data_IF_308484224729
#
_entry.id   IF_308484224729
#
_cell.length_a   1.000
_cell.length_b   1.000
_cell.length_c   1.000
_cell.angle_alpha   90.00
_cell.angle_beta   90.00
_cell.angle_gamma   90.00
#
_symmetry.space_group_name_H-M   'P 1'
#
loop_
_entity.id
_entity.type
_entity.pdbx_description
1 polymer ?
#
# COMPACT_ATOMS: atom_id res chain seq x y z
N UNK A 1 8.68 -13.37 -17.65
CA UNK A 1 8.26 -12.32 -17.00
C UNK A 1 9.51 -11.59 -16.31
N UNK A 2 9.61 -10.16 -15.92
CA UNK A 2 10.75 -9.52 -15.21
C UNK A 2 10.75 -9.96 -13.97
N UNK A 3 11.51 -10.21 -13.44
CA UNK A 3 11.64 -10.49 -11.66
C UNK A 3 11.99 -8.89 -11.04
N UNK A 4 11.29 -9.30 -10.10
CA UNK A 4 11.66 -7.16 -9.18
C UNK A 4 12.75 -8.02 -8.60
N UNK A 5 13.49 -8.46 -8.50
CA UNK A 5 14.59 -8.18 -7.41
C UNK A 5 15.40 -7.28 -6.98
N UNK A 6 15.50 -6.09 -7.86
CA UNK A 6 16.35 -4.88 -7.50
C UNK A 6 14.70 -3.81 -6.35
N UNK A 7 14.00 -4.87 -7.02
CA UNK A 7 13.12 -3.32 -6.19
C UNK A 7 12.59 -3.49 -4.58
N UNK A 8 12.84 -2.54 -4.06
CA UNK A 8 12.45 -2.52 -2.27
C UNK A 8 11.35 -1.97 -2.06
N UNK A 9 10.39 -3.41 -1.50
CA UNK A 9 9.19 -3.18 -1.15
C UNK A 9 8.77 -3.09 0.51
N UNK A 10 8.25 -2.32 0.85
CA UNK A 10 7.67 -1.85 2.46
C UNK A 10 6.36 -2.39 2.62
N UNK A 11 6.02 -3.47 3.36
CA UNK A 11 4.19 -3.98 3.30
C UNK A 11 4.17 -3.43 5.03
N UNK A 12 3.10 -2.24 4.99
CA UNK A 12 3.13 -1.51 6.65
C UNK A 12 1.90 -2.59 6.35
N UNK A 13 2.13 -3.15 7.95
CA UNK A 13 1.06 -3.90 8.88
C UNK A 13 0.38 -3.08 10.17
N UNK A 14 -0.65 -3.54 10.82
CA UNK A 14 -1.02 -2.91 12.27
C UNK A 14 -0.34 -4.12 12.90
N UNK A 15 0.06 -3.83 14.29
CA UNK A 15 0.82 -4.39 15.03
C UNK A 15 -0.62 -5.84 15.37
N UNK A 16 -2.09 -5.40 15.73
CA UNK A 16 -2.82 -5.95 16.11
C UNK A 16 -4.25 -5.54 14.45
N UNK A 17 -4.66 -7.27 14.44
CA UNK A 17 -5.98 -6.66 13.48
C UNK A 17 -5.88 -6.33 11.92
N UNK A 18 -4.46 -6.53 11.56
CA UNK A 18 -4.45 -6.23 10.11
C UNK A 18 -5.53 -7.21 9.24
N UNK A 19 -5.64 -6.93 8.25
CA UNK A 19 -6.51 -8.03 7.41
C UNK A 19 -5.68 -8.74 6.84
N UNK A 20 -5.44 -10.16 7.08
CA UNK A 20 -4.93 -11.14 6.81
C UNK A 20 -5.12 -11.54 4.83
N UNK A 21 -6.23 -11.16 4.25
CA UNK A 21 -5.91 -11.44 2.67
C UNK A 21 -5.43 -10.08 2.30
N UNK A 22 -5.44 -8.90 3.05
CA UNK A 22 -5.06 -7.85 2.10
C UNK A 22 -3.49 -7.83 2.47
N UNK A 23 -2.64 -8.40 3.53
CA UNK A 23 -1.46 -8.84 3.30
C UNK A 23 -1.27 -10.22 2.87
N UNK A 24 -1.75 -11.39 2.80
CA UNK A 24 -0.93 -12.70 1.75
C UNK A 24 -1.29 -12.62 0.60
N UNK A 25 -2.04 -11.87 0.05
CA UNK A 25 -2.08 -11.60 -1.22
C UNK A 25 -0.88 -10.55 -2.12
N UNK A 26 -1.41 -9.34 -1.46
CA UNK A 26 0.17 -9.03 -2.39
C UNK A 26 1.44 -8.98 -1.61
N UNK A 27 1.24 -9.87 -0.55
CA UNK A 27 2.75 -10.47 -0.64
C UNK A 27 3.20 -11.62 -1.25
N UNK A 28 2.08 -12.71 -1.25
CA UNK A 28 2.21 -13.48 -2.66
C UNK A 28 3.01 -12.95 -3.69
N UNK A 29 2.32 -12.13 -4.43
CA UNK A 29 2.55 -11.35 -5.64
C UNK A 29 3.66 -10.85 -5.92
N UNK A 30 3.95 -10.39 -5.20
CA UNK A 30 5.56 -9.43 -4.69
C UNK A 30 6.32 -10.62 -5.06
N UNK A 31 6.20 -11.48 -3.53
CA UNK A 31 7.39 -12.70 -3.58
C UNK A 31 7.49 -13.74 -4.87
N UNK A 32 6.42 -13.68 -5.74
CA UNK A 32 6.52 -14.55 -6.83
C UNK A 32 7.06 -13.96 -7.71
N UNK A 33 6.72 -12.59 -8.16
CA UNK A 33 7.72 -11.80 -8.74
C UNK A 33 9.14 -11.41 -8.46
N UNK A 34 9.94 -11.99 -7.30
CA UNK A 34 11.09 -11.62 -6.44
C UNK A 34 11.14 -10.39 -6.00
N UNK A 35 10.46 -9.53 -5.57
CA UNK A 35 10.78 -8.54 -5.17
C UNK A 35 11.10 -8.32 -3.68
N UNK A 36 11.97 -7.48 -3.22
CA UNK A 36 12.83 -7.82 -2.34
C UNK A 36 12.24 -6.78 -0.66
N UNK A 37 11.44 -7.79 -0.10
CA UNK A 37 9.85 -6.91 0.83
C UNK A 37 10.43 -7.29 2.16
N UNK A 38 9.84 -6.51 2.47
CA UNK A 38 10.41 -5.95 4.28
C UNK A 38 8.79 -5.61 4.68
N UNK A 39 8.37 -6.92 5.56
CA UNK A 39 7.56 -6.25 6.34
C UNK A 39 7.53 -4.93 7.49
N UNK A 40 7.00 -4.35 7.61
CA UNK A 40 7.19 -3.44 8.71
C UNK A 40 5.79 -2.91 9.47
N UNK A 41 6.03 -2.75 10.44
CA UNK A 41 4.84 -2.73 11.75
C UNK A 41 5.42 -1.22 13.04
N UNK A 42 4.50 -1.33 13.53
CA UNK A 42 4.84 -0.29 14.71
C UNK A 42 5.77 -0.60 15.63
N UNK A 43 6.30 -2.19 15.82
CA UNK A 43 7.55 -2.48 16.36
C UNK A 43 7.90 -3.88 15.89
N UNK A 44 9.19 -3.86 15.79
CA UNK A 44 9.09 -5.75 15.38
C UNK A 44 8.78 -6.41 16.15
N UNK A 45 8.75 -7.27 15.47
CA UNK A 45 8.06 -8.78 16.17
C UNK A 45 6.55 -9.44 15.74
N UNK A 46 6.02 -9.70 16.59
CA UNK A 46 5.03 -10.64 16.17
C UNK A 46 3.77 -9.75 16.07
N UNK A 47 3.07 -9.37 14.54
CA UNK A 47 1.63 -8.63 14.59
C UNK A 47 0.54 -9.98 14.23
N UNK A 48 -0.54 -10.10 14.57
CA UNK A 48 -1.82 -10.67 14.63
C UNK A 48 -2.53 -10.49 14.08
N UNK A 49 -3.21 -11.18 12.83
CA UNK A 49 -4.14 -10.67 12.01
C UNK A 49 -5.43 -11.03 12.22
N UNK A 50 -6.89 -10.32 11.55
CA UNK A 50 -8.05 -10.43 12.40
C UNK A 50 -8.85 -11.93 12.33
N UNK A 51 -8.28 -12.58 11.20
CA UNK A 51 -7.97 -13.73 10.58
C UNK A 51 -7.87 -14.87 11.13
N UNK A 52 -6.47 -14.96 12.27
CA UNK A 52 -5.60 -15.31 13.50
C UNK A 52 -4.44 -15.69 12.29
N UNK A 53 -3.89 -15.14 11.37
CA UNK A 53 -2.16 -15.01 10.53
C UNK A 53 -1.71 -14.54 11.85
N UNK A 54 -0.18 -14.76 12.02
CA UNK A 54 0.83 -14.76 12.52
C UNK A 54 1.73 -13.96 11.89
N UNK A 55 1.98 -12.63 11.63
CA UNK A 55 3.59 -12.70 10.46
C UNK A 55 4.35 -11.68 11.35
N UNK A 56 5.45 -12.12 11.43
CA UNK A 56 6.58 -10.89 11.77
C UNK A 56 7.04 -9.95 10.92
N UNK A 57 6.86 -8.70 12.00
CA UNK A 57 7.49 -7.03 10.96
C UNK A 57 9.11 -7.54 11.10
N UNK A 58 10.01 -6.92 10.56
CA UNK A 58 11.44 -7.07 10.78
C UNK A 58 12.12 -5.68 10.70
N UNK A 59 10.59 -4.57 10.41
CA UNK A 59 11.40 -3.01 10.56
C UNK A 59 10.71 -2.76 11.42
N UNK A 60 10.56 -1.82 12.16
CA UNK A 60 9.61 -0.33 12.70
C UNK A 60 9.24 0.87 12.19
N UNK A 61 8.39 1.33 11.48
CA UNK A 61 7.51 2.47 10.84
C UNK A 61 8.63 3.00 10.86
N UNK A 62 9.17 3.87 12.01
CA UNK A 62 10.48 5.05 12.27
C UNK A 62 11.33 4.61 11.45
N UNK A 63 11.89 3.57 11.40
CA UNK A 63 13.07 2.98 10.94
C UNK A 63 12.70 3.11 9.05
N UNK A 64 11.48 2.26 9.01
CA UNK A 64 11.37 2.47 7.58
C UNK A 64 10.45 3.47 6.55
N UNK A 65 10.71 4.87 7.33
CA UNK A 65 10.68 6.50 6.83
C UNK A 65 11.79 7.01 6.99
N UNK A 66 12.70 5.99 7.60
CA UNK A 66 14.26 6.87 6.99
C UNK A 66 14.91 6.17 5.79
N UNK A 67 13.89 5.31 5.07
CA UNK A 67 14.96 4.25 3.90
C UNK A 67 13.72 5.11 2.48
N UNK A 68 14.51 4.39 1.79
CA UNK A 68 14.15 4.56 0.49
C UNK A 68 13.53 3.51 0.03
N UNK A 69 12.18 3.51 -0.78
CA UNK A 69 11.28 2.18 -1.12
C UNK A 69 11.12 2.76 -2.98
N UNK A 70 10.80 1.42 -3.35
CA UNK A 70 10.24 1.46 -4.65
C UNK A 70 9.01 1.32 -4.51
N UNK A 71 8.63 1.18 -3.32
CA UNK A 71 7.20 0.64 -3.16
C UNK A 71 6.54 0.67 -1.69
N UNK A 72 5.68 1.56 -1.07
CA UNK A 72 4.93 1.55 0.08
C UNK A 72 3.48 1.08 0.15
N UNK A 73 3.18 -0.23 0.71
CA UNK A 73 2.57 -0.64 0.72
C UNK A 73 1.24 -0.72 2.16
N UNK A 74 0.56 -0.05 2.16
CA UNK A 74 -0.56 0.34 3.56
C UNK A 74 -1.42 -0.93 3.45
N UNK A 75 -1.21 -1.79 4.83
CA UNK A 75 -2.62 -3.26 4.68
C UNK A 75 -3.58 -2.41 5.40
N UNK A 76 -4.94 -2.91 5.23
CA UNK A 76 -5.88 -2.71 5.59
C UNK A 76 -6.15 -3.15 7.11
N UNK A 77 -7.98 -3.28 7.60
CA UNK A 77 -8.31 -3.82 8.67
C UNK A 77 -8.51 -3.14 9.67
N UNK A 78 -8.90 -3.20 10.94
CA UNK A 78 -9.64 -2.51 11.91
C UNK A 78 -8.22 -1.71 12.76
N UNK A 79 -7.03 -2.62 12.68
CA UNK A 79 -5.63 -2.28 13.29
C UNK A 79 -5.00 -1.10 12.30
N UNK A 80 -5.45 -0.98 10.98
CA UNK A 80 -4.79 0.25 10.26
C UNK A 80 -4.99 1.30 10.53
N UNK A 81 -6.07 1.70 11.52
CA UNK A 81 -6.16 3.13 12.49
C UNK A 81 -5.79 4.02 13.30
N UNK A 82 -4.48 2.73 13.82
CA UNK A 82 -3.29 3.74 14.25
C UNK A 82 -2.80 4.40 13.33
N UNK A 83 -2.71 3.91 11.93
CA UNK A 83 -1.85 4.91 11.31
C UNK A 83 -2.10 6.33 10.35
N UNK A 84 -3.82 6.33 10.95
CA UNK A 84 -4.76 7.29 9.77
C UNK A 84 -4.23 8.58 10.53
N UNK A 85 -3.76 8.79 11.40
CA UNK A 85 -3.47 10.26 11.71
C UNK A 85 -1.65 10.10 12.31
N UNK A 86 -1.02 9.19 11.86
CA UNK A 86 0.18 8.65 12.74
C UNK A 86 1.33 9.83 11.38
N UNK A 87 2.16 10.37 12.04
CA UNK A 87 2.72 11.82 11.22
C UNK A 87 3.70 10.61 11.01
N UNK A 88 4.73 9.45 11.41
CA UNK A 88 5.42 8.67 10.77
C UNK A 88 5.09 8.12 9.49
N UNK A 89 3.47 7.25 9.45
CA UNK A 89 3.03 7.04 8.34
C UNK A 89 2.87 7.59 7.54
N UNK A 90 2.55 9.38 7.42
CA UNK A 90 2.43 10.13 6.33
C UNK A 90 3.79 10.69 5.81
N UNK A 91 4.65 10.77 6.85
CA UNK A 91 6.06 11.04 6.15
C UNK A 91 6.39 9.95 5.32
N UNK A 92 6.63 9.12 5.67
CA UNK A 92 6.59 7.46 4.92
C UNK A 92 6.13 7.77 3.04
N UNK A 93 4.72 8.07 3.28
CA UNK A 93 3.86 7.95 1.94
C UNK A 93 4.11 9.03 1.24
N UNK A 94 4.17 10.78 2.19
CA UNK A 94 4.41 11.67 1.21
C UNK A 94 5.99 11.11 0.32
N UNK A 95 7.06 11.16 1.35
CA UNK A 95 8.39 10.96 0.73
C UNK A 95 8.57 10.27 -0.55
N UNK A 96 8.02 8.66 -0.40
CA UNK A 96 8.32 7.83 -1.72
C UNK A 96 6.83 8.49 -2.32
N UNK A 97 5.77 8.95 -2.56
CA UNK A 97 5.28 9.89 -3.42
C UNK A 97 6.36 10.99 -4.42
N UNK A 98 7.11 11.54 -2.99
CA UNK A 98 7.50 12.64 -4.00
C UNK A 98 8.72 12.22 -4.18
N UNK A 99 9.28 11.04 -4.50
CA UNK A 99 10.63 10.67 -5.22
C UNK A 99 10.05 9.80 -6.48
N UNK A 100 8.92 9.97 -6.79
CA UNK A 100 8.17 9.50 -7.49
C UNK A 100 7.97 7.95 -7.98
N UNK A 101 7.93 7.74 -6.26
CA UNK A 101 7.65 5.58 -6.33
C UNK A 101 6.85 5.64 -5.99
N UNK A 102 6.18 4.34 -6.45
CA UNK A 102 4.22 3.74 -5.86
C UNK A 102 4.28 3.65 -4.44
N UNK A 103 3.10 4.50 -4.11
CA UNK A 103 2.27 4.17 -2.50
C UNK A 103 1.00 3.41 -2.99
N UNK A 104 0.71 2.40 -2.21
CA UNK A 104 -0.62 1.98 -2.45
C UNK A 104 -1.07 1.62 -1.00
N UNK A 105 -2.19 1.46 -0.99
CA UNK A 105 -3.14 1.46 0.29
C UNK A 105 -4.48 0.58 0.05
N UNK A 106 -5.17 -0.40 0.54
CA UNK A 106 -6.06 -0.98 0.87
C UNK A 106 -7.26 -1.11 1.89
N UNK A 107 -8.16 -1.37 1.57
CA UNK A 107 -9.36 -1.23 2.35
C UNK A 107 -9.52 0.22 3.49
N UNK A 108 -9.56 0.06 4.46
CA UNK A 108 -9.55 1.40 5.54
C UNK A 108 -8.06 2.09 5.31
N UNK A 109 -7.06 1.63 5.03
CA UNK A 109 -5.36 1.66 4.77
C UNK A 109 -5.57 3.31 3.68
N UNK A 110 -6.17 3.43 2.65
CA UNK A 110 -6.72 4.60 2.17
C UNK A 110 -6.67 6.21 2.88
N UNK A 111 -7.08 6.10 3.90
CA UNK A 111 -7.55 6.97 4.75
C UNK A 111 -6.28 7.33 5.44
N UNK A 112 -5.25 6.78 5.43
CA UNK A 112 -3.52 7.22 5.92
C UNK A 112 -3.01 8.13 4.63
N UNK A 113 -3.59 7.63 3.14
CA UNK A 113 -3.49 8.44 2.24
C UNK A 113 -3.61 9.92 1.96
N UNK A 114 -5.26 9.83 2.14
CA UNK A 114 -5.84 11.26 2.59
C UNK A 114 -5.70 12.31 3.44
N UNK A 115 -5.36 11.66 4.78
CA UNK A 115 -4.94 12.27 5.92
C UNK A 115 -3.62 13.14 5.99
N UNK A 116 -2.60 11.86 4.94
CA UNK A 116 -1.44 12.99 4.96
C UNK A 116 -1.75 13.95 3.57
N UNK A 117 -2.33 13.80 2.88
CA UNK A 117 -2.64 14.62 1.80
C UNK A 117 -1.81 13.62 0.19
N UNK A 118 -1.64 12.93 0.17
CA UNK A 118 -1.07 12.18 -1.04
C UNK A 118 -2.25 12.04 -2.10
N UNK A 119 -3.30 11.52 -1.79
CA UNK A 119 -4.19 11.55 -2.54
C UNK A 119 -5.43 12.78 -2.94
N UNK A 120 -5.20 14.01 -2.33
CA UNK A 120 -5.86 15.34 -2.47
C UNK A 120 -5.85 15.37 -3.87
N UNK A 121 -7.26 15.64 -4.57
CA UNK A 121 -7.62 16.08 -5.65
C UNK A 121 -7.66 15.27 -6.69
N UNK A 122 -7.09 13.60 -6.45
CA UNK A 122 -7.48 12.28 -7.81
C UNK A 122 -8.50 11.01 -7.19
N UNK A 123 -8.87 10.63 -7.70
CA UNK A 123 -9.74 9.58 -7.93
C UNK A 123 -8.96 8.73 -7.01
N UNK A 124 -10.16 7.98 -6.07
CA UNK A 124 -9.22 7.16 -4.99
C UNK A 124 -10.63 6.07 -4.86
N UNK A 125 -10.42 4.96 -4.11
CA UNK A 125 -11.53 4.43 -3.21
C UNK A 125 -10.60 3.42 -2.25
N UNK A 126 -11.69 3.53 -1.19
CA UNK A 126 -10.97 2.61 0.02
C UNK A 126 -12.57 1.48 0.52
N UNK A 127 -12.60 0.72 1.90
CA UNK A 127 -13.35 0.60 1.89
C UNK A 127 -14.98 1.31 2.24
N UNK A 128 -15.84 0.76 2.08
CA UNK A 128 -17.71 2.02 2.11
C UNK A 128 -17.43 2.64 3.25
N UNK A 129 -17.07 2.32 4.29
CA UNK A 129 -17.91 3.09 5.67
C UNK A 129 -16.50 4.63 5.60
N UNK A 130 -15.75 4.07 5.05
CA UNK A 130 -14.33 5.12 5.24
C UNK A 130 -14.30 6.40 4.45
N UNK A 131 -15.13 5.91 3.06
CA UNK A 131 -15.42 6.95 1.84
C UNK A 131 -15.82 8.32 2.34
N UNK A 132 -16.73 8.46 2.82
CA UNK A 132 -16.69 9.75 3.40
C UNK A 132 -15.69 10.76 4.02
N UNK A 133 -15.08 9.96 5.34
CA UNK A 133 -13.69 10.73 5.14
C UNK A 133 -12.62 10.77 4.39
N UNK A 134 -12.53 10.03 3.05
CA UNK A 134 -12.09 10.55 1.84
C UNK A 134 -12.73 11.42 1.31
N UNK A 135 -13.49 11.73 1.17
CA UNK A 135 -14.14 12.88 0.34
C UNK A 135 -13.65 14.48 1.20
N UNK A 136 -13.99 14.27 2.63
CA UNK A 136 -13.54 15.32 3.69
C UNK A 136 -11.83 15.99 3.56
N UNK A 137 -11.40 14.96 2.96
CA UNK A 137 -9.72 15.18 2.47
C UNK A 137 -9.83 15.45 1.19
N UNK A 138 -10.69 16.04 0.35
CA UNK A 138 -10.58 16.10 -0.96
C UNK A 138 -9.98 15.17 -2.33
N UNK A 139 -10.60 14.32 -1.62
CA UNK A 139 -10.30 12.89 -2.59
C UNK A 139 -11.53 12.52 -3.25
N UNK A 140 -11.39 12.55 -4.73
CA UNK A 140 -12.57 11.85 -5.70
C UNK A 140 -12.73 10.43 -5.09
N UNK A 141 -14.00 10.32 -4.92
CA UNK A 141 -14.17 8.80 -4.51
C UNK A 141 -14.89 8.21 -5.61
N UNK A 142 -13.88 6.57 -5.79
CA UNK A 142 -14.74 6.22 -6.93
C UNK A 142 -15.01 4.52 -5.91
N UNK A 143 -16.12 3.76 -6.66
CA UNK A 143 -16.94 2.96 -6.14
C UNK A 143 -16.18 2.04 -6.75
N UNK A 144 -15.52 1.69 -7.85
CA UNK A 144 -14.50 0.52 -8.34
C UNK A 144 -13.64 0.36 -6.84
N UNK A 145 -13.60 -1.36 -7.41
CA UNK A 145 -12.70 -2.38 -6.57
C UNK A 145 -11.20 -1.91 -6.25
N UNK A 146 -10.83 -1.27 -7.43
CA UNK A 146 -9.46 -0.41 -7.57
C UNK A 146 -9.70 0.63 -8.47
N UNK A 147 -8.49 1.60 -7.95
CA UNK A 147 -8.30 2.52 -8.45
C UNK A 147 -6.95 3.08 -9.07
N UNK A 148 -6.26 2.87 -10.06
CA UNK A 148 -4.64 3.40 -10.35
C UNK A 148 -4.59 5.01 -10.48
N UNK A 149 -3.47 5.58 -9.89
CA UNK A 149 -4.01 7.15 -10.46
C UNK A 149 -2.69 7.46 -10.54
N UNK A 150 -1.92 8.70 -10.55
CA UNK A 150 -0.93 9.51 -10.14
C UNK A 150 -1.24 10.48 -9.62
N UNK A 151 0.03 10.71 -9.23
CA UNK A 151 0.39 12.17 -7.77
C UNK A 151 1.55 12.41 -8.58
N UNK A 152 1.38 14.08 -9.08
CA UNK A 152 3.16 14.31 -9.50
C UNK A 152 4.01 13.43 -9.79
N UNK A 153 2.86 12.62 -11.08
CA UNK A 153 3.93 11.79 -11.87
C UNK A 153 4.68 10.47 -10.91
N UNK A 154 4.03 10.23 -9.41
CA UNK A 154 4.08 9.05 -9.11
C UNK A 154 3.15 8.19 -8.82
N UNK A 155 2.94 6.92 -9.07
CA UNK A 155 1.87 5.50 -9.14
C UNK A 155 1.31 5.92 -8.01
N UNK A 156 -0.05 5.86 -8.52
CA UNK A 156 -0.68 5.66 -6.55
C UNK A 156 -1.93 4.59 -6.78
N UNK A 157 -1.92 3.38 -5.56
CA UNK A 157 -2.90 2.29 -6.63
C UNK A 157 -4.02 2.22 -4.85
N UNK A 158 -4.67 2.41 -5.12
CA UNK A 158 -5.92 2.19 -3.91
C UNK A 158 -7.07 1.32 -4.21
N UNK A 159 -7.62 0.30 -3.41
CA UNK A 159 -8.05 -1.00 -3.66
C UNK A 159 -9.44 -0.58 -1.88
N UNK A 160 -10.30 -1.63 -2.47
CA UNK A 160 -12.35 -0.80 -1.72
C UNK A 160 -11.82 -2.37 -0.41
N UNK A 161 -11.09 -3.28 -0.63
CA UNK A 161 -11.34 -4.37 0.81
C UNK A 161 -10.73 -5.69 0.48
N UNK A 162 -10.99 -6.49 1.26
CA UNK A 162 -10.29 -7.66 1.02
C UNK A 162 -10.75 -8.82 -0.45
N UNK A 163 -11.77 -8.28 -0.95
CA UNK A 163 -12.15 -9.26 -2.42
C UNK A 163 -11.93 -8.67 -3.33
N UNK A 164 -10.67 -7.35 -3.52
CA UNK A 164 -10.04 -6.89 -4.03
C UNK A 164 -8.35 -7.56 -4.38
N UNK A 165 -8.26 -8.00 -2.88
CA UNK A 165 -6.56 -7.82 -2.38
C UNK A 165 -5.85 -8.68 -3.63
N UNK A 166 -6.31 -9.48 -4.16
CA UNK A 166 -5.55 -10.38 -5.19
C UNK A 166 -5.25 -9.12 -6.58
N UNK A 167 -6.35 -8.66 -6.84
CA UNK A 167 -6.11 -7.68 -8.12
C UNK A 167 -5.08 -6.57 -7.55
N UNK A 168 -5.18 -5.83 -6.48
CA UNK A 168 -4.01 -5.29 -5.98
C UNK A 168 -2.81 -5.35 -5.92
N UNK A 169 -2.68 -6.88 -5.54
CA UNK A 169 -1.27 -7.87 -5.48
C UNK A 169 -0.69 -7.08 -7.13
N UNK A 170 -1.51 -7.41 -8.15
CA UNK A 170 -0.96 -7.85 -9.36
C UNK A 170 -0.85 -6.29 -9.76
N UNK A 171 -1.55 -4.75 -9.41
CA UNK A 171 -1.46 -4.14 -9.59
C UNK A 171 -0.17 -3.21 -9.25
N UNK A 172 0.57 -3.57 -7.73
CA UNK A 172 1.55 -3.33 -7.60
C UNK A 172 2.47 -3.82 -8.44
N UNK A 173 2.47 -5.20 -8.95
CA UNK A 173 3.56 -5.86 -9.43
C UNK A 173 3.90 -5.36 -10.80
N UNK A 174 2.37 -4.86 -11.64
CA UNK A 174 2.60 -4.38 -12.65
C UNK A 174 2.80 -3.23 -13.04
N UNK A 175 2.79 -2.23 -11.55
CA UNK A 175 3.50 -0.71 -11.65
C UNK A 175 4.82 -0.94 -11.32
N UNK A 176 5.35 -1.63 -11.15
CA UNK A 176 7.21 -1.99 -10.57
C UNK A 176 7.50 -2.24 -11.81
N UNK A 177 6.87 -2.93 -12.45
CA UNK A 177 7.52 -3.59 -13.77
C UNK A 177 7.72 -2.27 -14.81
N UNK A 178 6.92 -1.30 -14.33
CA UNK A 178 6.77 -0.78 -15.68
C UNK A 178 5.82 -0.47 -16.89
N UNK A 179 5.82 0.07 -17.50
CA UNK A 179 5.48 -0.07 -19.05
C UNK A 179 6.37 -0.87 -19.14
N UNK A 180 4.90 -1.95 -20.73
CA UNK A 180 5.67 -3.05 -21.23
C UNK A 180 5.90 -2.38 -23.12
N UNK A 181 6.61 -2.66 -23.80
CA UNK A 181 6.73 -2.48 -25.39
C UNK A 181 5.88 -3.19 -26.13
N UNK A 182 5.22 -3.27 -27.20
CA UNK A 182 3.93 -3.50 -27.58
C UNK A 182 4.67 -5.20 -27.85
N UNK A 183 6.00 -5.69 -27.23
CA UNK A 183 6.26 -7.14 -27.90
C UNK A 183 5.93 -8.00 -26.30
N UNK A 184 5.95 -7.01 -25.06
CA UNK A 184 5.73 -7.47 -23.53
C UNK A 184 7.14 -7.56 -22.92
N UNK A 185 8.28 -6.72 -23.54
CA UNK A 185 9.53 -6.44 -22.89
C UNK A 185 9.19 -5.23 -22.18
N UNK A 186 9.91 -4.71 -20.93
CA UNK A 186 10.04 -4.42 -20.33
C UNK A 186 10.82 -2.97 -21.09
N UNK A 187 10.32 -1.71 -21.06
CA UNK A 187 10.94 -0.61 -21.56
C UNK A 187 12.28 0.08 -21.03
#
# INVERSE_FOLDING_TARGET
MQELSDKKVAIVIAPENFRDEEFAQPHASLNLAKADITVVSRQVGKCYGSRGSIVHARMTLDDAAQQDWDAVVFVGGAGSATYTDDPVAHALALRTNERGCLVAAICKAPTILAHAGVIRDVDATSFIDDQEDLRQHGVRVRTTPLVETEVNGAPVITANGPQSAFAFGQAIVNSLRGPLDPFGFAL
#
